data_IF_869715364456
#
_entry.id   IF_869715364456
#
_cell.length_a   1.000
_cell.length_b   1.000
_cell.length_c   1.000
_cell.angle_alpha   90.00
_cell.angle_beta   90.00
_cell.angle_gamma   90.00
#
_symmetry.space_group_name_H-M   'P 1'
#
loop_
_entity.id
_entity.type
_entity.pdbx_description
1 polymer ?
#
# COMPACT_ATOMS: atom_id res chain seq x y z
N UNK A 1 -25.89 -11.37 -1.41
CA UNK A 1 -24.72 -12.05 -1.31
C UNK A 1 -23.70 -11.05 -0.06
N UNK A 2 -23.75 -11.91 1.57
CA UNK A 2 -23.26 -10.92 2.39
C UNK A 2 -21.65 -10.87 1.96
N UNK A 3 -20.78 -9.67 1.08
CA UNK A 3 -19.80 -9.06 0.99
C UNK A 3 -19.17 -8.82 2.60
N UNK A 4 -18.82 -10.18 3.32
CA UNK A 4 -17.85 -10.17 4.30
C UNK A 4 -16.84 -8.60 4.39
N UNK A 5 -16.98 -8.12 4.70
CA UNK A 5 -16.75 -6.81 5.48
C UNK A 5 -15.95 -7.33 6.15
N UNK A 6 -14.93 -7.80 6.58
CA UNK A 6 -14.28 -8.28 8.07
C UNK A 6 -13.66 -7.01 8.79
N UNK A 7 -14.14 -6.11 9.52
CA UNK A 7 -13.80 -4.86 10.26
C UNK A 7 -12.90 -5.28 11.73
N UNK A 8 -11.69 -5.00 11.01
CA UNK A 8 -10.81 -5.10 12.51
C UNK A 8 -10.57 -3.72 13.03
N UNK A 9 -11.45 -4.54 14.28
CA UNK A 9 -10.90 -3.64 15.39
C UNK A 9 -9.91 -3.70 16.14
N UNK A 10 -9.14 -2.67 16.40
CA UNK A 10 -7.69 -2.90 17.76
C UNK A 10 -6.46 -3.33 17.02
N UNK A 11 -6.43 -3.12 16.06
CA UNK A 11 -5.13 -2.77 15.25
C UNK A 11 -3.91 -2.27 15.69
N UNK A 12 -2.93 -3.38 16.18
CA UNK A 12 -1.58 -3.07 16.74
C UNK A 12 -0.36 -2.97 16.41
N UNK A 13 0.71 -1.73 16.24
CA UNK A 13 1.89 -2.16 15.99
C UNK A 13 2.35 -3.22 16.69
N UNK A 14 3.41 -4.12 15.96
CA UNK A 14 4.01 -5.29 16.50
C UNK A 14 4.99 -5.00 17.30
N UNK A 15 6.04 -3.99 17.24
CA UNK A 15 7.15 -3.41 18.14
C UNK A 15 6.55 -3.17 19.44
N UNK A 16 5.06 -2.68 19.76
CA UNK A 16 4.61 -1.96 20.83
C UNK A 16 3.51 -3.00 21.41
N UNK A 17 3.34 -3.74 21.12
CA UNK A 17 2.78 -4.57 21.70
C UNK A 17 3.25 -5.99 21.88
N UNK A 18 2.44 -6.47 22.61
CA UNK A 18 3.36 -7.89 23.65
C UNK A 18 3.56 -9.43 22.31
N UNK A 19 2.46 -8.91 21.13
CA UNK A 19 2.71 -10.16 20.20
C UNK A 19 3.94 -10.22 19.52
N UNK A 20 4.91 -11.58 19.30
CA UNK A 20 5.48 -11.51 19.04
C UNK A 20 5.84 -12.40 17.88
N UNK A 21 6.63 -11.96 16.23
CA UNK A 21 6.63 -13.34 15.53
C UNK A 21 6.45 -14.96 15.64
N UNK A 22 6.18 -16.03 15.34
CA UNK A 22 6.39 -16.88 15.48
C UNK A 22 7.42 -17.68 15.22
N UNK A 23 8.06 -19.14 15.18
CA UNK A 23 9.08 -19.80 14.60
C UNK A 23 8.80 -19.95 13.29
N UNK A 24 9.62 -19.31 12.18
CA UNK A 24 9.80 -19.55 10.84
C UNK A 24 8.69 -18.01 10.38
N UNK A 25 8.08 -16.78 11.14
CA UNK A 25 7.36 -15.88 10.20
C UNK A 25 8.64 -14.80 10.44
N UNK A 26 9.04 -14.06 9.47
CA UNK A 26 10.23 -13.50 9.01
C UNK A 26 10.09 -11.88 9.70
N UNK A 27 11.32 -11.28 10.61
CA UNK A 27 10.88 -10.00 10.87
C UNK A 27 11.19 -9.25 9.65
N UNK A 28 10.24 -9.14 9.25
CA UNK A 28 10.36 -7.89 7.65
C UNK A 28 10.87 -6.39 8.35
N UNK A 29 10.90 -5.84 9.09
CA UNK A 29 11.08 -4.32 10.24
C UNK A 29 12.44 -3.99 9.65
N UNK A 30 12.51 -3.06 8.63
CA UNK A 30 13.84 -2.17 7.95
C UNK A 30 13.87 -3.04 6.77
N UNK A 31 13.22 -3.73 6.11
CA UNK A 31 13.58 -4.11 4.83
C UNK A 31 13.15 -2.74 3.87
N UNK A 32 14.23 -3.08 2.86
CA UNK A 32 13.63 -2.58 1.67
C UNK A 32 11.94 -3.09 1.16
N UNK A 33 11.30 -1.92 0.57
CA UNK A 33 10.17 -2.01 -0.11
C UNK A 33 10.15 -1.87 -1.65
N UNK A 34 9.96 -2.65 -2.61
CA UNK A 34 10.15 -2.53 -3.68
C UNK A 34 9.12 -2.72 -4.94
N UNK A 35 8.73 -2.53 -6.03
CA UNK A 35 7.93 -2.69 -6.79
C UNK A 35 8.28 -3.99 -7.43
N UNK A 36 7.36 -4.63 -8.50
CA UNK A 36 7.85 -5.56 -9.38
C UNK A 36 8.54 -5.41 -10.10
N UNK A 37 8.95 -4.10 -10.97
CA UNK A 37 9.97 -3.54 -11.65
C UNK A 37 11.44 -3.58 -10.63
N UNK A 38 11.41 -3.70 -9.64
CA UNK A 38 12.73 -3.19 -9.02
C UNK A 38 13.17 -1.71 -8.41
N UNK A 39 11.67 -0.81 -8.59
CA UNK A 39 11.83 0.37 -8.35
C UNK A 39 11.45 0.21 -7.07
N UNK A 40 12.74 1.52 -6.13
CA UNK A 40 12.36 1.43 -4.86
C UNK A 40 11.16 2.62 -4.23
N UNK A 41 9.98 1.40 -3.37
CA UNK A 41 8.88 2.36 -3.15
C UNK A 41 9.06 2.84 -1.74
N UNK A 42 10.04 2.08 -0.52
CA UNK A 42 10.34 3.05 0.59
C UNK A 42 11.08 1.81 1.48
N UNK A 43 10.68 1.34 2.88
CA UNK A 43 11.08 0.82 3.47
C UNK A 43 9.92 0.50 4.57
N UNK A 44 10.06 -1.03 5.49
CA UNK A 44 9.42 -1.76 6.35
C UNK A 44 9.21 -0.75 7.57
N UNK A 45 8.36 -0.16 8.31
CA UNK A 45 8.90 0.84 9.31
C UNK A 45 8.25 -0.45 10.64
N UNK A 46 7.23 -1.35 10.26
CA UNK A 46 6.59 -1.79 11.32
C UNK A 46 5.38 -2.62 10.76
N UNK A 47 4.68 -3.75 11.72
CA UNK A 47 3.78 -4.29 11.15
C UNK A 47 2.51 -4.33 11.97
N UNK A 48 1.19 -4.58 11.25
CA UNK A 48 0.36 -3.90 11.97
C UNK A 48 -0.43 -5.70 12.48
N UNK A 49 -0.27 -5.43 13.61
CA UNK A 49 -0.99 -6.54 14.06
C UNK A 49 -2.47 -6.84 15.07
N UNK A 50 -3.32 -8.13 14.59
CA UNK A 50 -4.70 -7.76 14.57
C UNK A 50 -4.75 -9.05 16.25
N UNK A 51 -4.91 -8.78 17.21
CA UNK A 51 -5.26 -9.31 18.26
C UNK A 51 -6.22 -10.29 18.13
N UNK A 52 -7.48 -10.09 17.46
CA UNK A 52 -8.47 -10.73 18.06
C UNK A 52 -8.57 -12.13 16.69
N UNK A 53 -8.00 -11.51 15.64
CA UNK A 53 -7.63 -12.82 14.52
C UNK A 53 -5.97 -12.92 14.88
N UNK A 54 -5.03 -12.80 15.65
CA UNK A 54 -3.71 -13.30 15.92
C UNK A 54 -3.35 -13.00 14.43
N UNK A 55 -2.94 -12.37 13.61
CA UNK A 55 -2.80 -12.78 12.31
C UNK A 55 -2.16 -10.80 11.92
N UNK A 56 -0.56 -11.05 11.46
CA UNK A 56 -0.22 -9.51 10.92
C UNK A 56 -1.80 -8.99 9.88
N UNK A 57 -2.15 -7.92 9.61
CA UNK A 57 -3.05 -7.64 8.23
C UNK A 57 -2.26 -6.47 7.68
N UNK A 58 -1.07 -5.64 8.30
CA UNK A 58 -0.79 -4.75 7.38
C UNK A 58 0.45 -4.38 7.89
N UNK A 59 1.16 -3.91 6.44
CA UNK A 59 2.79 -3.40 6.30
C UNK A 59 2.87 -2.43 6.54
N UNK A 60 3.34 -1.55 7.84
CA UNK A 60 3.61 -0.36 7.86
C UNK A 60 4.70 0.30 6.95
N UNK A 61 4.37 1.13 5.87
CA UNK A 61 5.51 1.57 4.96
C UNK A 61 5.91 2.90 4.89
N UNK A 62 7.04 3.43 4.51
CA UNK A 62 8.08 4.69 5.33
C UNK A 62 7.53 4.68 3.49
N UNK A 63 7.04 5.57 3.40
CA UNK A 63 7.19 6.10 1.52
C UNK A 63 8.81 6.13 1.61
N UNK A 64 9.53 6.22 0.31
CA UNK A 64 10.44 7.18 0.08
C UNK A 64 10.29 8.90 -0.59
N UNK A 65 11.48 9.39 -0.69
CA UNK A 65 10.92 11.14 -1.54
C UNK A 65 10.96 10.25 -2.76
N UNK A 66 9.82 10.45 -3.66
CA UNK A 66 9.00 10.23 -5.42
C UNK A 66 9.47 11.70 -6.07
N UNK A 67 9.67 12.60 -5.36
CA UNK A 67 10.04 13.98 -5.91
C UNK A 67 8.94 14.44 -5.17
N UNK A 68 8.96 15.88 -6.05
CA UNK A 68 7.89 16.82 -5.21
C UNK A 68 6.84 17.09 -4.81
N UNK A 69 5.92 16.26 -5.21
CA UNK A 69 4.41 15.87 -5.14
C UNK A 69 4.12 15.05 -4.39
N UNK A 70 5.17 14.17 -3.86
CA UNK A 70 4.85 12.94 -2.11
C UNK A 70 5.63 13.77 -1.40
N UNK A 71 5.28 14.08 -0.38
CA UNK A 71 5.81 14.23 0.87
C UNK A 71 5.93 13.02 1.82
N UNK A 72 6.94 12.41 2.20
CA UNK A 72 6.90 11.50 3.45
C UNK A 72 5.96 11.23 4.51
N UNK A 73 5.42 9.97 4.45
CA UNK A 73 4.32 9.49 5.14
C UNK A 73 4.90 8.41 5.21
N UNK A 74 3.92 7.54 6.30
CA UNK A 74 3.76 6.00 6.26
C UNK A 74 2.28 5.88 5.88
N UNK A 75 2.28 4.78 5.17
CA UNK A 75 1.06 4.46 5.16
C UNK A 75 0.87 2.56 4.86
N UNK A 76 -0.52 2.01 5.09
CA UNK A 76 -0.44 0.68 5.26
C UNK A 76 -0.91 0.14 3.99
N UNK A 77 -0.01 -1.07 4.10
CA UNK A 77 -0.26 -2.03 2.72
C UNK A 77 -0.77 -3.20 3.10
N UNK A 78 -1.80 -3.91 2.91
CA UNK A 78 -2.27 -4.82 3.52
C UNK A 78 -1.28 -5.72 3.10
N UNK A 79 -1.48 -7.01 3.92
CA UNK A 79 0.05 -8.08 3.73
C UNK A 79 -0.32 -8.50 2.55
N UNK A 80 -1.49 -9.29 2.68
CA UNK A 80 -1.74 -9.99 1.20
C UNK A 80 -1.34 -9.61 -0.29
N UNK A 81 -0.58 -8.28 -0.28
CA UNK A 81 -0.44 -7.63 -1.58
C UNK A 81 1.05 -7.99 -1.32
N UNK A 82 1.51 -8.20 -0.08
CA UNK A 82 3.11 -8.09 -0.30
C UNK A 82 3.65 -9.77 -0.15
N UNK A 83 4.36 -9.48 -0.95
CA UNK A 83 5.66 -10.57 -1.21
C UNK A 83 6.85 -10.66 -0.44
N UNK A 84 7.27 -11.28 0.60
CA UNK A 84 8.48 -11.73 1.16
C UNK A 84 9.52 -12.79 0.33
N UNK A 85 10.68 -11.66 -0.29
CA UNK A 85 11.62 -12.25 -0.74
C UNK A 85 12.62 -12.30 0.07
N UNK A 86 12.40 -13.53 0.87
CA UNK A 86 13.10 -13.30 2.11
C UNK A 86 14.97 -13.27 2.13
N UNK A 87 15.32 -14.48 0.84
CA UNK A 87 16.92 -14.40 0.40
C UNK A 87 17.64 -13.20 -0.07
N UNK A 88 16.43 -11.92 0.00
CA UNK A 88 17.16 -10.57 -0.33
C UNK A 88 16.84 -9.84 0.77
N UNK A 89 15.72 -10.35 1.99
CA UNK A 89 15.42 -9.20 3.10
C UNK A 89 14.70 -7.92 2.08
N UNK A 90 13.86 -8.17 1.37
CA UNK A 90 13.14 -7.28 0.91
C UNK A 90 11.47 -7.33 0.48
N UNK A 91 10.95 -6.84 0.87
CA UNK A 91 9.21 -6.49 0.28
C UNK A 91 8.91 -6.27 -1.34
N UNK A 92 8.37 -7.03 -1.93
CA UNK A 92 8.30 -6.56 -2.88
C UNK A 92 6.32 -7.15 -3.08
N UNK A 93 6.02 -5.20 -3.70
CA UNK A 93 4.65 -5.38 -3.49
C UNK A 93 4.08 -5.01 -5.48
N UNK A 94 2.89 -5.35 -5.77
CA UNK A 94 2.32 -4.87 -6.76
C UNK A 94 2.76 -3.99 -7.45
N UNK A 95 2.54 -3.22 -8.66
CA UNK A 95 2.88 -2.10 -9.74
C UNK A 95 1.62 -1.16 -8.73
N UNK A 96 1.78 -0.50 -7.56
CA UNK A 96 1.02 0.71 -7.31
C UNK A 96 1.34 1.59 -7.99
N UNK A 97 0.75 2.78 -8.23
CA UNK A 97 0.32 4.25 -8.68
C UNK A 97 1.13 5.13 -8.10
N UNK A 98 1.79 5.63 -8.41
CA UNK A 98 2.94 7.29 -8.09
C UNK A 98 1.46 7.60 -7.37
N UNK A 99 0.35 7.84 -8.16
CA UNK A 99 -0.93 8.60 -7.92
C UNK A 99 -1.72 7.51 -6.63
N UNK A 100 -2.03 6.39 -6.35
CA UNK A 100 -2.51 5.67 -6.01
C UNK A 100 -1.72 5.98 -4.33
N UNK A 101 -0.24 5.69 -4.29
CA UNK A 101 0.69 6.40 -2.83
C UNK A 101 0.17 7.47 -2.58
N UNK A 102 0.22 8.83 -3.11
CA UNK A 102 -0.55 10.18 -3.15
C UNK A 102 -1.68 9.85 -2.60
N UNK A 103 -2.97 9.14 -3.04
CA UNK A 103 -4.20 9.34 -2.37
C UNK A 103 -4.37 8.26 -1.16
N UNK A 104 -3.20 7.53 -0.75
CA UNK A 104 -3.64 6.76 0.23
C UNK A 104 -3.54 7.64 1.41
N UNK A 105 -4.53 7.19 2.44
CA UNK A 105 -4.57 8.13 3.51
C UNK A 105 -2.98 7.72 4.09
N UNK A 106 -2.59 9.05 5.19
CA UNK A 106 -1.36 9.14 6.23
C UNK A 106 -1.38 8.17 6.98
N UNK A 107 -0.65 7.15 7.65
CA UNK A 107 -1.00 6.54 8.79
C UNK A 107 -0.85 6.92 10.05
N UNK A 108 -1.83 7.02 10.91
CA UNK A 108 -1.59 8.01 12.14
C UNK A 108 -1.59 6.82 12.88
N UNK A 109 -0.66 6.43 14.06
CA UNK A 109 -0.46 5.69 14.80
C UNK A 109 -1.93 5.60 15.76
N UNK A 110 -2.51 4.82 16.04
CA UNK A 110 -4.09 4.54 17.17
C UNK A 110 -5.31 5.06 16.26
N UNK A 111 -4.81 5.65 14.72
CA UNK A 111 -5.98 5.84 13.97
C UNK A 111 -6.30 4.96 12.88
N UNK A 112 -6.09 4.00 13.46
CA UNK A 112 -7.20 2.61 11.90
C UNK A 112 -8.44 2.08 12.27
N UNK A 113 -9.09 3.65 11.36
CA UNK A 113 -10.76 3.18 11.52
C UNK A 113 -11.29 2.26 10.24
N UNK A 114 -12.28 1.44 10.56
CA UNK A 114 -12.84 0.91 9.47
C UNK A 114 -12.54 1.46 8.31
N UNK A 115 -13.34 2.70 8.23
CA UNK A 115 -12.86 3.91 7.08
C UNK A 115 -12.04 3.56 6.20
N UNK A 116 -10.75 3.97 7.03
CA UNK A 116 -9.38 4.06 6.41
C UNK A 116 -9.10 2.71 6.03
N UNK A 117 -9.45 1.73 6.37
CA UNK A 117 -9.20 0.16 5.97
C UNK A 117 -10.09 0.32 4.53
N UNK A 118 -11.51 0.91 4.56
CA UNK A 118 -12.48 0.79 3.04
C UNK A 118 -11.46 1.83 2.25
N UNK A 119 -10.65 3.00 2.77
CA UNK A 119 -9.96 4.13 1.81
C UNK A 119 -8.98 3.63 1.26
N UNK A 120 -8.58 2.78 2.17
CA UNK A 120 -6.99 1.72 1.09
C UNK A 120 -7.45 0.82 0.57
N UNK A 121 -8.32 0.06 0.42
CA UNK A 121 -8.77 -0.77 -0.09
C UNK A 121 -9.35 -0.35 -1.47
N UNK A 122 -10.12 0.83 -1.50
CA UNK A 122 -10.13 1.27 -2.92
C UNK A 122 -9.62 2.03 -3.70
N UNK A 123 -8.32 2.89 -2.72
CA UNK A 123 -7.00 3.32 -3.49
C UNK A 123 -6.11 2.44 -4.16
N UNK A 124 -5.86 1.15 -3.76
CA UNK A 124 -5.07 0.04 -4.20
C UNK A 124 -6.03 -0.43 -4.97
N UNK A 125 -7.07 -0.77 -5.10
CA UNK A 125 -8.31 -1.22 -6.23
C UNK A 125 -8.32 -0.07 -7.06
N UNK A 126 -8.49 0.63 -7.29
CA UNK A 126 -8.97 1.68 -8.19
C UNK A 126 -7.83 1.62 -9.34
N UNK A 127 -8.14 1.50 -10.32
CA UNK A 127 -7.27 1.29 -11.71
C UNK A 127 -7.25 2.73 -11.87
N UNK A 128 -5.80 3.25 -11.27
CA UNK A 128 -5.25 4.84 -11.72
C UNK A 128 -4.37 4.16 -12.73
N UNK A 129 -3.80 3.02 -13.62
CA UNK A 129 -3.28 2.73 -14.82
C UNK A 129 -4.50 3.09 -15.77
N UNK A 130 -5.73 2.49 -15.34
CA UNK A 130 -6.59 2.40 -16.79
C UNK A 130 -7.41 4.17 -16.78
N UNK A 131 -7.15 4.89 -15.93
CA UNK A 131 -7.20 6.12 -16.43
C UNK A 131 -7.01 7.17 -17.47
N UNK A 132 -4.96 6.76 -16.88
CA UNK A 132 -3.70 7.21 -18.17
C UNK A 132 -3.83 7.22 -19.44
N UNK A 133 -4.61 5.51 -19.38
CA UNK A 133 -4.71 5.16 -20.90
C UNK A 133 -5.96 5.95 -21.69
N UNK A 134 -7.17 6.00 -20.47
CA UNK A 134 -8.60 6.89 -21.15
C UNK A 134 -8.07 8.33 -21.67
N UNK A 135 -7.09 8.88 -20.95
CA UNK A 135 -7.17 10.53 -20.93
C UNK A 135 -6.06 10.48 -21.83
N UNK A 136 -4.96 9.54 -21.98
CA UNK A 136 -4.12 9.65 -23.06
C UNK A 136 -4.99 9.54 -24.64
N UNK A 137 -5.89 8.61 -24.89
CA UNK A 137 -6.94 8.40 -26.23
C UNK A 137 -7.90 9.21 -26.20
N UNK A 138 -7.69 10.00 -25.17
CA UNK A 138 -9.44 11.25 -25.53
C UNK A 138 -8.26 12.54 -26.22
N UNK A 139 -7.05 12.98 -25.22
CA UNK A 139 -6.02 13.53 -26.16
C UNK A 139 -5.60 14.03 -27.19
N UNK A 140 -5.22 12.11 -28.10
CA UNK A 140 -5.21 12.44 -29.06
C UNK A 140 -6.07 12.08 -30.03
N UNK A 141 -7.75 11.79 -29.50
CA UNK A 141 -8.72 11.53 -30.55
C UNK A 141 -8.91 13.13 -30.65
N UNK A 142 -8.99 13.97 -29.56
CA UNK A 142 -9.10 15.82 -29.74
C UNK A 142 -8.27 16.09 -30.75
N UNK A 143 -7.12 15.75 -30.83
CA UNK A 143 -5.84 16.77 -31.56
C UNK A 143 -6.21 16.46 -33.03
N UNK A 144 -6.48 14.77 -32.96
CA UNK A 144 -6.90 14.52 -34.59
C UNK A 144 -8.10 15.38 -34.99
N UNK A 145 -9.21 15.34 -34.93
CA UNK A 145 -10.45 16.06 -34.91
C UNK A 145 -10.10 17.62 -35.54
N UNK A 146 -8.86 18.36 -34.52
CA UNK A 146 -9.02 19.58 -34.90
C UNK A 146 -7.53 19.59 -35.85
N UNK A 147 -7.15 18.73 -37.04
CA UNK A 147 -6.24 19.09 -37.88
C UNK A 147 -7.28 18.12 -39.56
N UNK A 148 -8.74 18.80 -39.21
CA UNK A 148 -9.07 18.26 -40.35
C UNK A 148 -10.83 19.69 -40.29
N UNK A 149 -10.23 21.51 -40.76
CA UNK A 149 -10.78 21.85 -40.20
C UNK A 149 -9.82 23.12 -41.57
#
# INVERSE_FOLDING_TARGET
MDSGTIVYSNLEELSKSIYQLTDGEADIKGWPVRNEAGDAVGNVRDLLFDPEQNAVRYVIVELADMGEDLEEKAVLIPIALANLAEDKKEVVLPDIHHDQFRAMPRYIIGEVTPQIEDEIRRVIGSPAALRIEDEIVEIDRANFNRHQL
#
